data_IF_557621801555
#
_entry.id   IF_557621801555
#
_cell.length_a   1.000
_cell.length_b   1.000
_cell.length_c   1.000
_cell.angle_alpha   90.00
_cell.angle_beta   90.00
_cell.angle_gamma   90.00
#
_symmetry.space_group_name_H-M   'P 1'
#
loop_
_entity.id
_entity.type
_entity.pdbx_description
1 polymer ?
#
# COMPACT_ATOMS: atom_id res chain seq x y z
N UNK A 1 -3.54 -5.65 -10.93
CA UNK A 1 -2.54 -6.63 -10.74
C UNK A 1 -0.94 -6.57 -11.01
N UNK A 2 -0.56 -5.38 -11.34
CA UNK A 2 0.93 -5.37 -11.22
C UNK A 2 1.14 -4.55 -9.93
N UNK A 3 0.69 -3.21 -9.51
CA UNK A 3 0.96 -2.79 -8.27
C UNK A 3 0.86 -3.90 -6.78
N UNK A 4 -0.08 -5.14 -7.02
CA UNK A 4 -0.52 -5.56 -6.36
C UNK A 4 0.58 -6.72 -6.30
N UNK A 5 1.08 -7.09 -7.60
CA UNK A 5 2.40 -7.66 -7.22
C UNK A 5 3.68 -7.11 -6.54
N UNK A 6 4.11 -6.01 -6.79
CA UNK A 6 4.56 -5.14 -5.87
C UNK A 6 4.78 -5.02 -4.81
N UNK A 7 3.72 -5.23 -4.00
CA UNK A 7 3.99 -5.14 -2.21
C UNK A 7 4.39 -6.66 -2.23
N UNK A 8 3.64 -7.35 -2.48
CA UNK A 8 3.99 -8.49 -2.49
C UNK A 8 5.74 -8.99 -2.62
N UNK A 9 5.99 -8.41 -3.58
CA UNK A 9 7.72 -8.71 -4.17
C UNK A 9 8.57 -8.12 -2.87
N UNK A 10 8.01 -6.65 -2.68
CA UNK A 10 8.53 -6.04 -1.67
C UNK A 10 8.98 -6.55 -0.05
N UNK A 11 7.53 -7.29 0.24
CA UNK A 11 7.66 -7.77 1.45
C UNK A 11 8.37 -8.83 1.46
N UNK A 12 8.27 -10.10 0.27
CA UNK A 12 9.03 -11.25 -0.01
C UNK A 12 10.47 -10.49 -0.15
N UNK A 13 11.22 -9.95 -0.19
CA UNK A 13 12.26 -8.97 -0.62
C UNK A 13 12.90 -8.71 1.21
N UNK A 14 12.48 -8.19 1.66
CA UNK A 14 12.70 -8.05 3.40
C UNK A 14 12.81 -8.97 4.13
N UNK A 15 11.47 -10.12 3.56
CA UNK A 15 11.78 -11.04 4.73
C UNK A 15 12.79 -12.00 4.51
N UNK A 16 13.24 -12.64 2.56
CA UNK A 16 14.45 -13.02 2.58
C UNK A 16 15.88 -12.59 3.07
N UNK A 17 15.57 -10.99 2.79
CA UNK A 17 16.87 -10.42 3.16
C UNK A 17 17.28 -10.30 5.05
N UNK A 18 16.06 -11.04 5.60
CA UNK A 18 16.16 -11.27 7.18
C UNK A 18 16.48 -12.77 7.06
N UNK A 19 16.22 -14.05 6.26
CA UNK A 19 16.18 -15.81 6.07
C UNK A 19 17.77 -15.25 6.47
N UNK A 20 18.25 -14.96 5.32
CA UNK A 20 20.10 -14.75 5.07
C UNK A 20 20.92 -14.98 6.40
N UNK A 21 20.93 -14.10 6.87
CA UNK A 21 21.65 -13.93 8.03
C UNK A 21 21.10 -13.70 9.61
N UNK A 22 19.98 -14.08 9.22
CA UNK A 22 18.90 -13.72 10.92
C UNK A 22 18.66 -12.10 10.93
N UNK A 23 18.99 -10.96 10.65
CA UNK A 23 19.43 -10.24 10.55
C UNK A 23 19.31 -8.69 9.54
N UNK A 24 18.54 -8.02 9.65
CA UNK A 24 18.23 -7.01 8.71
C UNK A 24 19.14 -6.22 8.18
N UNK A 25 19.60 -5.70 6.89
CA UNK A 25 20.15 -5.08 6.05
C UNK A 25 19.77 -3.26 6.25
N UNK A 26 19.80 -3.03 7.10
CA UNK A 26 19.27 -1.52 7.59
C UNK A 26 19.78 -0.33 6.65
N UNK A 27 19.61 -0.43 5.53
CA UNK A 27 20.04 0.59 4.60
C UNK A 27 19.05 1.25 4.10
N UNK A 28 19.66 2.48 2.89
CA UNK A 28 18.53 3.21 2.52
C UNK A 28 17.60 2.40 1.40
N UNK A 29 17.96 1.03 0.78
CA UNK A 29 17.11 0.01 0.10
C UNK A 29 15.86 -0.50 0.92
N UNK A 30 16.72 -1.03 2.38
CA UNK A 30 15.30 -1.33 3.10
C UNK A 30 14.04 -0.12 3.72
N UNK A 31 14.52 0.88 3.69
CA UNK A 31 13.89 1.96 4.59
C UNK A 31 13.10 2.20 3.36
N UNK A 32 13.48 2.63 2.31
CA UNK A 32 12.56 2.58 1.17
C UNK A 32 11.54 1.69 0.99
N UNK A 33 12.11 0.36 0.91
CA UNK A 33 11.03 -1.03 0.57
C UNK A 33 9.83 -0.70 1.90
N UNK A 34 10.61 -0.70 3.55
CA UNK A 34 9.48 -1.05 4.37
C UNK A 34 8.88 0.48 4.43
N UNK A 35 9.04 1.45 4.19
CA UNK A 35 8.03 2.77 3.59
C UNK A 35 7.17 2.69 2.91
N UNK A 36 7.84 1.84 1.39
CA UNK A 36 6.87 1.82 0.49
C UNK A 36 5.67 0.61 0.53
N UNK A 37 5.89 -0.22 1.57
CA UNK A 37 4.63 -1.26 2.05
C UNK A 37 3.68 -0.27 2.71
N UNK A 38 3.85 0.98 3.52
CA UNK A 38 3.15 1.68 3.96
C UNK A 38 2.08 1.91 3.14
N UNK A 39 2.40 2.41 2.03
CA UNK A 39 1.03 2.84 1.37
C UNK A 39 -0.06 2.09 0.74
N UNK A 40 -1.22 2.76 1.25
CA UNK A 40 -2.42 1.97 0.87
C UNK A 40 -2.80 2.14 -0.71
N UNK A 41 -3.27 1.30 -0.33
CA UNK A 41 -4.01 0.63 -2.15
C UNK A 41 -5.14 1.48 -2.45
N UNK A 42 -5.50 2.09 -3.42
CA UNK A 42 -6.64 2.98 -3.81
C UNK A 42 -7.15 2.52 -4.78
N UNK A 43 -8.92 2.21 -4.74
CA UNK A 43 -9.66 2.05 -5.78
C UNK A 43 -11.35 2.34 -5.24
N UNK A 44 -11.41 3.39 -6.04
CA UNK A 44 -13.03 3.91 -5.59
C UNK A 44 -13.61 3.52 -7.07
N UNK A 45 -14.96 2.47 -7.18
CA UNK A 45 -15.59 2.68 -7.86
C UNK A 45 -16.67 4.27 -8.01
N UNK A 46 -16.32 4.34 -9.56
CA UNK A 46 -17.35 5.53 -9.93
C UNK A 46 -18.40 5.60 -9.87
N UNK A 47 -19.36 5.52 -8.92
CA UNK A 47 -20.69 4.62 -8.21
C UNK A 47 -21.72 5.48 -9.21
N UNK A 48 -21.95 6.89 -9.58
CA UNK A 48 -22.64 7.19 -10.38
C UNK A 48 -23.30 6.38 -11.54
N UNK A 49 -22.51 5.82 -12.09
CA UNK A 49 -23.27 4.88 -13.23
C UNK A 49 -24.06 3.65 -12.69
N UNK A 50 -23.65 2.97 -12.00
CA UNK A 50 -24.22 1.55 -11.00
C UNK A 50 -25.61 2.27 -10.58
N UNK A 51 -25.56 3.61 -9.52
CA UNK A 51 -26.64 3.54 -8.76
C UNK A 51 -27.28 4.04 -9.57
N UNK A 52 -27.35 5.17 -10.69
CA UNK A 52 -27.67 5.65 -11.44
C UNK A 52 -28.89 4.38 -12.62
N UNK A 53 -28.15 3.56 -12.50
CA UNK A 53 -28.46 2.56 -13.59
C UNK A 53 -29.53 1.89 -13.13
N UNK A 54 -29.11 1.09 -11.74
CA UNK A 54 -30.39 0.79 -11.14
C UNK A 54 -31.69 2.12 -10.67
N UNK A 55 -30.85 2.74 -9.93
CA UNK A 55 -32.13 3.68 -9.72
C UNK A 55 -32.83 4.19 -10.63
N UNK A 56 -32.59 4.74 -11.76
CA UNK A 56 -33.48 5.45 -12.70
C UNK A 56 -34.44 4.09 -13.54
N UNK A 57 -34.33 2.40 -13.64
CA UNK A 57 -34.72 1.69 -13.80
C UNK A 57 -33.99 1.57 -15.49
N UNK A 58 -33.35 2.44 -15.87
CA UNK A 58 -32.30 2.20 -17.36
C UNK A 58 -31.93 1.22 -17.37
N UNK A 59 -31.51 0.05 -16.19
CA UNK A 59 -31.12 -1.09 -16.54
C UNK A 59 -32.94 -1.94 -16.45
N UNK A 60 -33.80 -1.99 -16.82
CA UNK A 60 -34.48 -2.52 -17.57
C UNK A 60 -35.03 -2.17 -19.14
N UNK A 61 -34.33 -1.18 -19.17
CA UNK A 61 -34.09 -0.93 -21.19
C UNK A 61 -33.24 -2.07 -21.79
N UNK A 62 -32.27 -2.62 -20.88
CA UNK A 62 -31.64 -3.79 -21.42
C UNK A 62 -32.34 -4.67 -21.64
N UNK A 63 -33.26 -5.14 -22.83
CA UNK A 63 -34.55 -5.96 -23.25
C UNK A 63 -33.31 -7.49 -22.95
N UNK A 64 -31.97 -7.80 -22.77
CA UNK A 64 -31.74 -9.33 -22.74
C UNK A 64 -31.47 -9.30 -21.41
N UNK A 65 -31.38 -10.33 -20.76
CA UNK A 65 -31.57 -10.88 -19.68
C UNK A 65 -30.47 -11.13 -19.18
N UNK A 66 -29.29 -11.74 -20.21
CA UNK A 66 -28.15 -12.19 -20.01
C UNK A 66 -26.91 -11.03 -19.78
N UNK A 67 -27.21 -9.86 -20.64
CA UNK A 67 -26.33 -9.16 -20.66
C UNK A 67 -26.73 -7.98 -19.13
N UNK A 68 -27.72 -8.34 -18.93
CA UNK A 68 -28.40 -7.39 -17.63
C UNK A 68 -27.75 -8.25 -16.21
N UNK A 69 -27.45 -9.71 -16.08
CA UNK A 69 -27.31 -9.95 -15.22
C UNK A 69 -25.44 -10.13 -15.59
N UNK A 70 -24.74 -10.30 -16.37
CA UNK A 70 -23.69 -9.67 -16.89
C UNK A 70 -22.98 -8.39 -15.88
N UNK A 71 -23.75 -7.13 -16.41
CA UNK A 71 -23.56 -5.96 -15.82
C UNK A 71 -23.86 -5.69 -14.21
N UNK A 72 -25.08 -6.24 -13.54
CA UNK A 72 -24.92 -6.52 -12.22
C UNK A 72 -23.80 -7.03 -11.76
N UNK A 73 -23.48 -8.29 -12.00
CA UNK A 73 -22.35 -9.12 -11.58
C UNK A 73 -21.20 -8.34 -11.58
N UNK A 74 -20.90 -7.56 -12.79
CA UNK A 74 -19.63 -6.95 -12.85
C UNK A 74 -19.77 -5.94 -11.53
N UNK A 75 -20.79 -4.94 -11.25
CA UNK A 75 -20.69 -3.78 -10.41
C UNK A 75 -20.41 -4.60 -9.18
N UNK A 76 -21.37 -5.67 -8.31
CA UNK A 76 -20.87 -6.58 -7.80
C UNK A 76 -19.75 -7.04 -7.05
N UNK A 77 -18.82 -7.15 -7.94
CA UNK A 77 -17.75 -7.55 -8.05
C UNK A 77 -16.51 -6.38 -7.86
N UNK A 78 -16.82 -5.53 -8.34
CA UNK A 78 -16.36 -3.95 -8.06
C UNK A 78 -16.63 -3.67 -6.55
N UNK A 79 -17.73 -3.33 -6.22
CA UNK A 79 -18.19 -2.80 -4.67
C UNK A 79 -17.34 -4.11 -4.04
N UNK A 80 -17.63 -5.22 -4.34
CA UNK A 80 -16.97 -5.83 -3.30
C UNK A 80 -15.01 -6.19 -3.52
N UNK A 81 -14.60 -5.67 -4.20
CA UNK A 81 -13.03 -5.36 -4.29
C UNK A 81 -13.37 -4.43 -3.55
N UNK A 82 -13.56 -3.29 -3.75
CA UNK A 82 -13.73 -1.79 -3.11
C UNK A 82 -13.66 -2.25 -1.51
N UNK A 83 -14.39 -3.04 -1.20
CA UNK A 83 -14.88 -3.13 0.32
C UNK A 83 -13.32 -4.01 0.57
N UNK A 84 -13.02 -4.67 0.09
CA UNK A 84 -12.24 -5.62 0.32
C UNK A 84 -10.43 -5.01 0.78
N UNK A 85 -10.43 -3.93 -0.49
CA UNK A 85 -9.35 -2.98 -0.50
C UNK A 85 -9.38 -1.92 0.35
N UNK A 86 -10.30 -1.24 1.06
CA UNK A 86 -10.58 -0.63 1.80
C UNK A 86 -10.43 -1.25 3.33
N UNK A 87 -10.62 -2.40 3.49
CA UNK A 87 -10.50 -3.35 4.73
C UNK A 87 -9.70 -3.34 5.06
N UNK A 88 -8.53 -3.57 4.10
CA UNK A 88 -6.71 -4.56 4.22
C UNK A 88 -6.27 -2.96 4.71
N UNK A 89 -6.81 -1.95 4.21
CA UNK A 89 -6.12 -0.60 4.36
C UNK A 89 -6.43 -0.25 5.46
N UNK A 90 -7.48 -0.28 6.09
CA UNK A 90 -7.65 0.00 7.75
C UNK A 90 -7.15 -1.05 8.63
N UNK A 91 -7.05 -2.57 8.55
CA UNK A 91 -6.96 -3.01 9.28
C UNK A 91 -5.54 -4.03 9.11
N UNK A 92 -4.68 -4.11 8.08
CA UNK A 92 -3.29 -4.31 7.96
C UNK A 92 -2.20 -3.22 7.75
N UNK A 93 -2.74 -1.96 7.42
CA UNK A 93 -1.63 -1.00 6.98
C UNK A 93 -2.14 -0.07 8.06
N UNK A 94 -3.49 0.52 8.46
CA UNK A 94 -3.46 1.47 9.04
C UNK A 94 -3.47 1.27 11.04
N UNK A 95 -4.23 0.20 10.95
CA UNK A 95 -3.64 -0.58 12.43
C UNK A 95 -2.40 -0.94 13.25
N UNK A 96 -1.73 -1.55 12.12
CA UNK A 96 -0.33 -2.74 12.39
C UNK A 96 0.38 -2.52 11.68
N UNK A 97 0.59 -2.43 10.48
CA UNK A 97 1.80 -1.95 9.79
C UNK A 97 2.50 -0.52 10.20
N UNK A 98 1.49 0.33 9.82
CA UNK A 98 2.01 2.23 9.28
C UNK A 98 2.77 2.32 11.52
N UNK A 99 1.72 1.70 11.99
CA UNK A 99 2.29 1.93 13.50
C UNK A 99 4.04 1.57 14.09
N UNK A 100 3.91 0.17 13.33
CA UNK A 100 4.97 -0.46 13.51
C UNK A 100 6.45 0.10 12.98
N UNK A 101 5.77 0.77 11.41
CA UNK A 101 6.85 1.66 10.94
C UNK A 101 6.89 3.16 11.27
N UNK A 102 5.81 3.82 11.73
CA UNK A 102 6.43 5.05 12.84
C UNK A 102 7.54 4.74 13.53
N UNK A 103 7.20 3.52 14.56
CA UNK A 103 7.58 3.39 15.63
C UNK A 103 8.95 2.95 15.91
N UNK A 104 9.64 1.97 15.08
CA UNK A 104 10.34 1.44 14.47
C UNK A 104 11.36 1.53 13.52
N UNK A 105 11.28 2.29 12.55
CA UNK A 105 11.97 2.60 11.16
C UNK A 105 11.68 4.04 10.83
N UNK A 106 12.85 3.80 10.33
CA UNK A 106 12.91 5.34 9.45
C UNK A 106 12.19 5.57 7.72
N UNK A 107 11.61 6.40 8.14
CA UNK A 107 10.29 6.49 6.90
C UNK A 107 10.71 7.47 5.84
N UNK A 108 11.41 7.15 4.83
CA UNK A 108 11.78 7.40 3.77
C UNK A 108 11.59 6.93 2.03
N UNK A 109 11.15 7.80 1.75
CA UNK A 109 10.41 7.71 0.49
C UNK A 109 11.46 8.88 -0.61
N UNK A 110 12.20 8.26 -1.57
CA UNK A 110 12.83 8.44 -2.63
C UNK A 110 11.24 8.92 -3.66
N UNK A 111 10.81 10.71 -3.54
CA UNK A 111 9.46 11.14 -4.06
C UNK A 111 10.42 10.83 -5.85
N UNK A 112 11.55 11.28 -6.12
CA UNK A 112 11.99 11.64 -7.22
C UNK A 112 11.91 10.55 -8.43
N UNK A 113 12.09 9.29 -7.51
CA UNK A 113 12.45 7.78 -8.25
C UNK A 113 10.27 7.75 -8.57
N UNK A 114 9.68 7.81 -7.26
CA UNK A 114 8.36 7.37 -7.33
C UNK A 114 7.81 8.50 -8.70
N UNK A 115 7.63 9.75 -8.23
CA UNK A 115 7.05 10.13 -9.36
C UNK A 115 7.73 11.17 -10.38
N UNK A 116 8.78 11.21 -10.46
CA UNK A 116 9.58 11.12 -11.70
C UNK A 116 9.80 12.45 -12.17
N UNK A 117 9.39 12.89 -13.20
CA UNK A 117 9.04 13.98 -14.35
C UNK A 117 7.47 14.55 -14.03
N UNK A 118 6.89 14.17 -12.92
CA UNK A 118 5.42 14.60 -12.44
C UNK A 118 5.74 15.67 -11.40
N UNK A 119 6.54 15.26 -10.54
CA UNK A 119 7.06 16.49 -9.74
C UNK A 119 7.62 17.63 -10.20
N UNK A 120 8.23 17.28 -11.69
CA UNK A 120 8.45 19.05 -12.19
C UNK A 120 7.11 20.03 -12.89
N UNK A 121 5.79 18.85 -12.82
CA UNK A 121 4.79 19.72 -13.52
C UNK A 121 3.77 19.94 -11.98
N UNK A 122 4.33 19.73 -10.40
CA UNK A 122 3.39 20.25 -9.57
C UNK A 122 3.83 22.00 -9.90
N UNK A 123 2.93 22.47 -9.49
CA UNK A 123 2.30 23.51 -9.55
C UNK A 123 2.72 24.73 -7.98
N UNK A 124 3.32 23.72 -7.14
CA UNK A 124 3.57 23.77 -5.48
C UNK A 124 5.22 23.63 -5.40
N UNK A 125 5.77 24.07 -4.01
CA UNK A 125 6.92 24.24 -3.62
C UNK A 125 6.54 22.74 -3.17
N UNK A 126 7.60 21.94 -3.30
CA UNK A 126 7.99 20.43 -2.79
C UNK A 126 8.80 20.64 -2.28
N UNK A 127 8.81 19.97 -0.73
CA UNK A 127 10.09 19.49 0.25
C UNK A 127 10.36 18.44 0.33
N UNK A 128 11.19 17.54 -0.44
CA UNK A 128 11.46 16.06 -0.83
C UNK A 128 12.64 16.14 1.05
N UNK A 129 12.42 15.57 1.84
CA UNK A 129 13.04 15.28 2.69
C UNK A 129 14.11 14.15 2.21
N UNK A 130 15.61 14.24 2.70
CA UNK A 130 16.67 14.05 2.20
C UNK A 130 16.79 12.31 2.79
N UNK A 131 17.82 11.52 2.32
CA UNK A 131 17.96 10.39 3.25
C UNK A 131 18.97 11.12 4.48
N UNK A 132 18.64 10.96 5.74
CA UNK A 132 19.36 11.43 7.12
C UNK A 132 20.39 10.22 7.47
N UNK A 133 21.62 10.27 7.33
CA UNK A 133 22.31 9.31 8.25
C UNK A 133 22.26 9.13 9.65
N UNK A 134 21.65 9.77 10.65
CA UNK A 134 21.59 9.96 11.85
C UNK A 134 20.12 9.34 12.33
N UNK A 135 19.11 9.72 11.78
CA UNK A 135 17.91 9.31 11.50
C UNK A 135 18.32 7.58 11.50
N UNK A 136 18.76 7.61 10.73
CA UNK A 136 18.90 6.06 10.15
C UNK A 136 19.82 5.50 11.34
N UNK A 137 20.78 5.76 11.83
CA UNK A 137 21.44 5.27 13.32
C UNK A 137 20.65 5.23 14.13
N UNK A 138 19.62 6.46 14.44
CA UNK A 138 18.42 5.79 15.80
C UNK A 138 17.87 4.65 15.34
N UNK A 139 17.18 4.55 14.13
CA UNK A 139 16.21 3.32 13.59
C UNK A 139 17.00 2.29 13.52
N UNK A 140 18.37 2.22 13.39
CA UNK A 140 19.05 0.64 13.73
C UNK A 140 19.18 0.11 15.25
N UNK A 141 19.11 1.46 15.98
CA UNK A 141 19.29 0.87 17.42
C UNK A 141 17.95 0.69 17.83
N UNK A 142 16.73 1.24 17.73
CA UNK A 142 15.64 1.10 18.12
C UNK A 142 15.13 -0.51 17.53
N UNK A 143 15.82 -0.88 16.21
CA UNK A 143 15.16 -2.46 15.84
C UNK A 143 15.94 -2.95 16.49
N UNK A 144 17.38 -2.79 17.09
CA UNK A 144 18.38 -3.94 17.25
C UNK A 144 18.26 -4.70 18.42
N UNK A 145 16.49 -3.82 19.06
CA UNK A 145 15.94 -4.65 20.57
C UNK A 145 15.11 -5.46 20.11
N UNK A 146 15.40 -6.88 20.36
CA UNK A 146 14.53 -8.15 19.76
C UNK A 146 12.57 -8.05 20.29
N UNK A 147 12.00 -7.33 21.15
CA UNK A 147 11.14 -7.02 20.84
C UNK A 147 10.31 -6.06 19.46
N UNK A 148 11.51 -5.19 19.35
CA UNK A 148 11.13 -4.73 18.05
C UNK A 148 11.53 -5.30 17.00
N UNK A 149 12.52 -5.80 16.57
CA UNK A 149 12.81 -6.95 15.80
C UNK A 149 11.47 -7.62 15.57
N UNK A 150 11.16 -8.32 16.69
CA UNK A 150 9.83 -9.12 16.53
C UNK A 150 8.42 -8.61 16.16
N UNK A 151 8.30 -7.42 16.95
CA UNK A 151 6.74 -6.22 15.85
C UNK A 151 7.27 -6.53 14.62
N UNK A 152 8.50 -6.08 14.41
CA UNK A 152 8.43 -5.43 12.89
C UNK A 152 9.01 -6.45 11.87
N UNK A 153 8.89 -8.13 12.31
CA UNK A 153 8.92 -9.03 11.53
C UNK A 153 7.41 -9.59 11.40
N UNK A 154 6.58 -9.56 12.19
CA UNK A 154 5.07 -9.62 12.52
C UNK A 154 4.85 -8.64 11.98
N UNK A 155 4.65 -7.50 11.45
CA UNK A 155 4.12 -6.27 10.86
C UNK A 155 4.22 -7.15 9.25
N UNK A 156 5.95 -6.60 9.07
CA UNK A 156 6.09 -7.06 7.38
C UNK A 156 5.23 -8.37 7.22
N UNK A 157 4.93 -9.57 7.74
CA UNK A 157 4.58 -10.58 7.29
C UNK A 157 2.81 -10.67 7.64
N UNK A 158 2.75 -9.71 7.61
CA UNK A 158 1.25 -9.50 7.96
C UNK A 158 0.50 -8.89 6.42
N UNK A 159 1.55 -7.76 5.43
CA UNK A 159 1.36 -6.81 4.71
C UNK A 159 1.36 -7.96 3.76
#
# INVERSE_FOLDING_TARGET
MQTEQSYYKTASYLIEDYNKDHVFTLDSIFYKRASYLGNRKTFVITDPTHTNLISSGKISVLKNQSNKDQLLNYYKELERIEKIIQNNNSLQIDQHYFEALLKFVYNYENLFETFGKNLSKFPGHLVTPNYETDIQEISKSVISKDENKLALMNAITLR
#
